data_IF_250771663032
#
_entry.id   IF_250771663032
#
_cell.length_a   1.000
_cell.length_b   1.000
_cell.length_c   1.000
_cell.angle_alpha   90.00
_cell.angle_beta   90.00
_cell.angle_gamma   90.00
#
_symmetry.space_group_name_H-M   'P 1'
#
loop_
_entity.id
_entity.type
_entity.pdbx_description
1 polymer ?
#
# COMPACT_ATOMS: atom_id res chain seq x y z
N UNK A 1 -11.14 -23.16 -12.20
CA UNK A 1 -10.51 -22.09 -12.16
C UNK A 1 -9.21 -21.93 -11.54
N UNK A 2 -8.34 -21.61 -12.08
CA UNK A 2 -6.79 -21.64 -11.26
C UNK A 2 -6.33 -20.58 -10.25
N UNK A 3 -6.39 -20.49 -8.89
CA UNK A 3 -6.01 -19.77 -7.83
C UNK A 3 -4.74 -18.97 -8.12
N UNK A 4 -5.31 -17.92 -8.36
CA UNK A 4 -3.79 -16.80 -8.60
C UNK A 4 -3.20 -16.57 -7.39
N UNK A 5 -2.03 -17.23 -7.11
CA UNK A 5 -1.23 -17.27 -5.83
C UNK A 5 -0.44 -16.55 -5.84
N UNK A 6 -0.46 -15.80 -5.27
CA UNK A 6 0.66 -14.25 -4.93
C UNK A 6 1.83 -14.59 -3.90
N UNK A 7 3.27 -14.93 -4.65
CA UNK A 7 4.40 -15.08 -3.74
C UNK A 7 5.46 -14.19 -3.69
N UNK A 8 6.07 -14.21 -2.22
CA UNK A 8 7.30 -13.36 -2.01
C UNK A 8 8.22 -13.63 -2.65
N UNK A 9 8.25 -14.69 -2.51
CA UNK A 9 9.80 -15.72 -3.28
C UNK A 9 9.98 -15.14 -4.74
N UNK A 10 10.98 -14.25 -4.65
CA UNK A 10 11.79 -13.84 -5.65
C UNK A 10 12.17 -14.90 -6.73
N UNK A 11 11.36 -15.21 -7.50
CA UNK A 11 12.20 -16.18 -8.63
C UNK A 11 12.75 -15.20 -10.05
N UNK A 12 12.16 -14.11 -9.84
CA UNK A 12 12.20 -13.32 -11.54
C UNK A 12 12.84 -12.18 -11.69
N UNK A 13 13.97 -11.99 -10.18
CA UNK A 13 14.19 -10.74 -10.36
C UNK A 13 13.64 -9.82 -10.02
N UNK A 14 12.48 -9.67 -9.62
CA UNK A 14 11.39 -8.68 -9.01
C UNK A 14 12.27 -7.48 -7.87
N UNK A 15 12.70 -7.93 -6.85
CA UNK A 15 13.48 -7.24 -5.95
C UNK A 15 14.00 -6.16 -6.44
N UNK A 16 15.24 -6.65 -7.45
CA UNK A 16 15.72 -5.32 -8.02
C UNK A 16 14.46 -3.63 -8.50
N UNK A 17 13.44 -4.51 -8.86
CA UNK A 17 12.74 -3.55 -9.53
C UNK A 17 11.91 -2.72 -8.06
N UNK A 18 11.54 -3.76 -7.45
CA UNK A 18 10.76 -3.05 -6.44
C UNK A 18 11.82 -2.38 -5.40
N UNK A 19 12.93 -2.30 -5.31
CA UNK A 19 13.85 -1.77 -4.58
C UNK A 19 14.00 -0.04 -5.09
N UNK A 20 14.19 -0.21 -6.68
CA UNK A 20 14.31 1.02 -7.11
C UNK A 20 12.68 1.59 -7.49
N UNK A 21 11.50 1.06 -7.33
CA UNK A 21 10.11 1.78 -6.99
C UNK A 21 10.16 2.92 -5.61
N UNK A 22 11.00 1.81 -4.32
CA UNK A 22 10.68 1.71 -3.20
C UNK A 22 11.57 3.10 -3.03
N UNK A 23 12.76 3.14 -3.66
CA UNK A 23 13.87 4.09 -3.91
C UNK A 23 12.84 5.66 -4.09
N UNK A 24 12.28 5.30 -5.15
CA UNK A 24 11.61 6.72 -5.63
C UNK A 24 10.59 7.29 -4.77
N UNK A 25 10.07 6.45 -4.13
CA UNK A 25 8.84 6.86 -3.37
C UNK A 25 9.34 7.32 -1.92
N UNK A 26 10.86 6.81 -1.60
CA UNK A 26 11.66 7.58 -0.12
C UNK A 26 11.96 8.92 -0.78
N UNK A 27 12.48 9.34 -2.07
CA UNK A 27 13.43 10.46 -2.45
C UNK A 27 12.04 11.21 -2.87
N UNK A 28 11.11 11.02 -3.45
CA UNK A 28 9.39 11.97 -3.73
C UNK A 28 9.37 12.85 -2.40
N UNK A 29 10.03 12.38 -0.91
CA UNK A 29 9.84 13.36 0.31
C UNK A 29 9.13 14.07 0.62
N UNK A 30 7.69 13.42 0.43
CA UNK A 30 6.09 13.32 0.42
C UNK A 30 5.44 14.15 -0.85
N UNK A 31 5.78 14.59 -1.60
CA UNK A 31 5.35 15.20 -3.31
C UNK A 31 4.61 14.08 -3.62
N UNK A 32 3.32 13.99 -4.18
CA UNK A 32 2.76 13.07 -5.09
C UNK A 32 3.66 12.22 -5.88
N UNK A 33 3.20 11.08 -6.10
CA UNK A 33 3.94 10.85 -7.13
C UNK A 33 3.07 9.09 -7.46
N UNK A 34 3.11 9.01 -8.92
CA UNK A 34 2.28 7.64 -9.45
C UNK A 34 3.28 7.02 -10.23
N UNK A 35 2.97 5.54 -9.90
CA UNK A 35 3.68 4.71 -10.57
C UNK A 35 2.65 3.85 -11.22
N UNK A 36 3.42 3.31 -12.29
CA UNK A 36 2.17 2.74 -13.46
C UNK A 36 2.97 1.05 -13.55
N UNK A 37 2.46 0.21 -13.43
CA UNK A 37 2.82 -1.34 -13.44
C UNK A 37 1.80 -2.05 -14.62
N UNK A 38 2.71 -2.37 -15.65
CA UNK A 38 2.02 -3.03 -16.86
C UNK A 38 2.84 -4.26 -16.97
N UNK A 39 2.09 -5.24 -17.96
CA UNK A 39 2.64 -6.42 -17.97
C UNK A 39 1.62 -7.41 -17.92
N UNK A 40 1.50 -8.90 -19.10
CA UNK A 40 0.51 -9.41 -19.45
C UNK A 40 0.11 -10.10 -17.86
N UNK A 41 -1.65 -10.87 -18.28
CA UNK A 41 -1.79 -11.54 -17.18
C UNK A 41 -0.94 -12.69 -16.88
N UNK A 42 -0.69 -12.74 -15.04
CA UNK A 42 -0.24 -13.46 -14.83
C UNK A 42 1.06 -13.23 -15.09
N UNK A 43 2.01 -12.30 -15.05
CA UNK A 43 3.15 -11.12 -15.38
C UNK A 43 4.20 -11.05 -13.57
N UNK A 44 3.13 -11.49 -12.50
CA UNK A 44 3.33 -11.06 -11.07
C UNK A 44 3.59 -9.64 -10.86
N UNK A 45 2.41 -9.40 -11.35
CA UNK A 45 2.37 -7.28 -10.89
C UNK A 45 2.27 -7.01 -9.81
N UNK A 46 0.60 -7.83 -9.24
CA UNK A 46 0.53 -7.94 -7.95
C UNK A 46 1.64 -8.26 -6.69
N UNK A 47 2.02 -9.40 -6.79
CA UNK A 47 3.24 -9.72 -6.26
C UNK A 47 4.50 -9.03 -6.15
N UNK A 48 4.51 -7.69 -7.43
CA UNK A 48 5.76 -6.81 -7.44
C UNK A 48 5.76 -5.67 -6.54
N UNK A 49 3.62 -5.30 -6.56
CA UNK A 49 3.10 -4.51 -5.76
C UNK A 49 3.82 -4.96 -3.86
N UNK A 50 3.21 -5.98 -3.75
CA UNK A 50 3.78 -6.77 -2.54
C UNK A 50 4.66 -6.62 -2.09
N UNK A 51 5.79 -6.62 -2.92
CA UNK A 51 7.32 -6.49 -2.83
C UNK A 51 7.79 -5.05 -2.65
N UNK A 52 7.21 -4.37 -3.36
CA UNK A 52 7.64 -2.54 -3.13
C UNK A 52 7.29 -2.13 -1.39
N UNK A 53 5.70 -2.81 -0.96
CA UNK A 53 5.50 -3.11 0.30
C UNK A 53 6.49 -3.22 1.37
N UNK A 54 6.73 -4.49 1.35
CA UNK A 54 7.75 -5.15 2.01
C UNK A 54 8.78 -4.31 1.71
N UNK A 55 9.73 -3.70 1.20
CA UNK A 55 11.43 -3.16 0.77
C UNK A 55 10.43 -1.73 1.92
N UNK A 56 10.01 -1.27 1.48
CA UNK A 56 9.75 0.17 2.03
C UNK A 56 8.86 -0.19 3.64
N UNK A 57 8.65 -1.29 4.24
CA UNK A 57 8.73 -1.49 5.97
C UNK A 57 9.97 -2.16 6.02
N UNK A 58 10.49 -2.68 5.33
CA UNK A 58 11.78 -3.24 5.98
C UNK A 58 12.62 -1.71 6.20
N UNK A 59 12.61 -0.90 5.45
CA UNK A 59 13.66 0.18 4.85
C UNK A 59 13.17 0.62 6.28
N UNK A 60 11.57 0.96 6.69
CA UNK A 60 11.54 2.18 7.86
C UNK A 60 10.89 1.48 9.07
N UNK A 61 11.51 0.23 9.47
CA UNK A 61 10.72 -0.34 10.51
C UNK A 61 10.39 -0.14 11.41
N UNK A 62 11.48 1.03 12.41
CA UNK A 62 11.17 1.94 13.56
C UNK A 62 10.07 3.08 13.34
N UNK A 63 9.70 3.71 12.54
CA UNK A 63 8.73 4.85 12.20
C UNK A 63 7.03 5.03 12.15
N UNK A 64 6.55 3.50 11.25
CA UNK A 64 5.51 3.44 11.18
C UNK A 64 4.85 4.48 9.78
N UNK A 65 5.62 5.17 9.25
CA UNK A 65 5.82 5.85 8.19
C UNK A 65 4.85 6.06 7.53
N UNK A 66 4.75 5.14 6.69
CA UNK A 66 4.39 4.46 5.79
C UNK A 66 2.53 4.00 6.08
N UNK A 67 1.48 4.52 5.24
CA UNK A 67 0.40 3.72 5.62
C UNK A 67 -0.12 3.09 4.21
N UNK A 68 -0.70 1.63 3.89
CA UNK A 68 -0.71 1.07 2.88
C UNK A 68 -2.23 0.68 2.56
N UNK A 69 -2.67 0.85 1.89
CA UNK A 69 -4.22 0.62 0.90
C UNK A 69 -4.04 -0.12 -0.40
N UNK A 70 -4.49 -1.01 -0.62
CA UNK A 70 -5.20 -1.56 -1.58
C UNK A 70 -6.28 -1.39 -2.37
N UNK A 71 -6.49 -0.96 -3.01
CA UNK A 71 -7.90 -0.71 -3.90
C UNK A 71 -7.73 -1.46 -4.95
N UNK A 72 -9.19 -2.67 -5.43
CA UNK A 72 -9.50 -3.10 -6.11
C UNK A 72 -10.92 -2.22 -7.08
N UNK A 73 -10.43 -1.76 -8.05
CA UNK A 73 -11.48 -0.34 -8.87
C UNK A 73 -11.78 -1.50 -9.82
N UNK A 74 -11.95 -2.84 -10.11
CA UNK A 74 -12.79 -3.32 -10.68
C UNK A 74 -14.00 -4.09 -10.12
N UNK A 75 -14.11 -3.75 -8.91
CA UNK A 75 -15.32 -4.19 -7.72
C UNK A 75 -16.35 -2.89 -7.90
N UNK A 76 -16.65 -1.97 -8.92
CA UNK A 76 -17.22 -0.81 -8.91
C UNK A 76 -17.68 -0.16 -10.37
N UNK A 77 -18.88 -0.05 -10.82
CA UNK A 77 -19.68 0.27 -11.58
C UNK A 77 -19.85 1.45 -11.85
N UNK A 78 -18.61 2.22 -12.79
CA UNK A 78 -18.71 3.55 -13.18
C UNK A 78 -17.38 4.30 -12.54
N UNK A 79 -17.36 5.44 -12.92
CA UNK A 79 -15.89 6.31 -12.85
C UNK A 79 -16.56 6.80 -10.94
N UNK A 80 -17.63 7.18 -11.13
CA UNK A 80 -17.74 8.13 -9.71
C UNK A 80 -17.83 7.30 -7.92
N UNK A 81 -18.32 6.24 -8.69
CA UNK A 81 -18.42 5.71 -7.65
C UNK A 81 -17.64 4.78 -7.02
N UNK A 82 -16.31 4.36 -8.36
CA UNK A 82 -15.06 3.56 -7.76
C UNK A 82 -14.36 5.34 -6.71
N UNK A 83 -14.66 6.29 -7.52
CA UNK A 83 -13.86 7.36 -7.09
C UNK A 83 -14.47 7.81 -5.47
N UNK A 84 -15.56 6.98 -5.25
CA UNK A 84 -16.04 7.99 -3.76
C UNK A 84 -16.10 6.42 -2.70
N UNK A 85 -15.82 5.23 -3.25
CA UNK A 85 -15.28 4.08 -2.65
C UNK A 85 -13.95 4.53 -2.32
N UNK A 86 -12.37 4.80 -3.41
CA UNK A 86 -11.30 4.98 -3.07
C UNK A 86 -11.79 5.79 -1.62
N UNK A 87 -11.97 7.68 -1.66
CA UNK A 87 -11.93 8.35 -0.96
C UNK A 87 -12.53 7.72 0.46
N UNK A 88 -13.57 6.66 0.27
CA UNK A 88 -14.15 6.32 1.73
C UNK A 88 -13.26 5.14 2.09
N UNK A 89 -12.42 4.13 1.54
CA UNK A 89 -11.46 3.39 1.91
C UNK A 89 -10.30 4.14 2.36
N UNK A 90 -9.86 5.28 1.67
CA UNK A 90 -8.41 5.88 2.75
C UNK A 90 -8.94 6.75 3.36
N UNK A 91 -10.61 7.22 4.21
CA UNK A 91 -10.75 7.86 5.05
C UNK A 91 -10.53 6.26 6.30
N UNK A 92 -11.32 5.34 5.98
CA UNK A 92 -11.34 4.48 7.32
C UNK A 92 -9.65 4.04 7.05
N UNK A 93 -9.14 3.72 6.37
CA UNK A 93 -8.09 3.09 6.84
C UNK A 93 -7.11 4.46 7.77
N UNK A 94 -7.21 5.42 7.50
CA UNK A 94 -6.48 6.60 7.95
C UNK A 94 -7.55 6.58 9.60
N UNK A 95 -8.53 6.73 9.46
CA UNK A 95 -8.49 6.46 10.79
C UNK A 95 -8.49 5.20 11.69
N UNK A 96 -8.75 4.17 11.07
CA UNK A 96 -8.23 2.72 12.16
C UNK A 96 -6.66 2.61 12.38
N UNK A 97 -6.09 3.29 11.39
CA UNK A 97 -4.24 3.77 11.76
C UNK A 97 -4.07 4.83 12.99
N UNK A 98 -5.45 5.42 13.05
CA UNK A 98 -5.26 7.14 13.90
C UNK A 98 -5.65 6.13 15.07
N UNK A 99 -6.36 5.07 15.04
CA UNK A 99 -6.85 4.44 16.44
C UNK A 99 -5.96 3.81 16.78
N UNK A 100 -5.55 2.82 16.02
CA UNK A 100 -3.96 1.62 16.59
C UNK A 100 -2.91 2.73 17.28
N UNK A 101 -2.15 3.79 16.62
CA UNK A 101 -1.54 4.70 16.98
C UNK A 101 -1.75 5.53 18.37
N UNK A 102 -3.17 5.64 18.99
CA UNK A 102 -2.84 6.43 19.93
C UNK A 102 -2.45 5.67 20.92
N UNK A 103 -1.57 6.57 21.85
CA UNK A 103 -0.90 6.98 23.08
C UNK A 103 -1.69 6.21 24.17
N UNK A 104 -0.99 5.57 25.40
CA UNK A 104 -1.67 6.09 26.74
C UNK A 104 -2.06 7.35 26.92
N UNK A 105 -1.11 8.26 26.86
CA UNK A 105 -1.35 9.68 27.47
C UNK A 105 -3.07 10.11 26.53
N UNK A 106 -3.14 9.63 25.17
CA UNK A 106 -4.00 10.29 24.47
C UNK A 106 -5.53 9.56 24.74
N UNK A 107 -5.02 8.29 25.45
CA UNK A 107 -6.68 7.66 25.69
C UNK A 107 -6.83 7.72 27.14
N UNK A 108 -6.17 8.12 28.01
CA UNK A 108 -6.28 8.90 29.13
C UNK A 108 -7.02 10.38 29.18
N UNK A 109 -6.74 11.21 28.35
CA UNK A 109 -7.04 12.54 28.11
C UNK A 109 -8.78 12.65 27.33
N UNK A 110 -8.85 11.55 26.64
CA UNK A 110 -10.21 11.16 26.06
C UNK A 110 -11.48 10.87 27.12
N UNK A 111 -11.05 10.03 28.59
CA UNK A 111 -11.60 9.50 29.61
C UNK A 111 -12.36 10.53 30.45
N UNK A 112 -11.16 12.05 30.46
CA UNK A 112 -11.56 13.17 31.70
C UNK A 112 -12.29 14.06 31.08
#
# INVERSE_FOLDING_TARGET
MWHDVETTKDLLNFTVVADTAARLVRESAGQPLSIGISGNWGSGKSSMVKMIENTLVKADAHNGKYVFLEFNAWLYQGYDDARMALLQSVADKLLAEAESRKSHIDKAMEFV
#
